data_IF_913190122813
#
_entry.id   IF_913190122813
#
_cell.length_a   1.000
_cell.length_b   1.000
_cell.length_c   1.000
_cell.angle_alpha   90.00
_cell.angle_beta   90.00
_cell.angle_gamma   90.00
#
_symmetry.space_group_name_H-M   'P 1'
#
loop_
_entity.id
_entity.type
_entity.pdbx_description
1 polymer ?
#
# COMPACT_ATOMS: atom_id res chain seq x y z
N UNK A 1 -11.69 12.00 14.46
CA UNK A 1 -10.49 10.92 14.33
C UNK A 1 -9.84 10.79 13.74
N UNK A 2 -7.95 10.64 13.66
CA UNK A 2 -6.86 10.85 12.40
C UNK A 2 -6.91 9.59 12.20
N UNK A 3 -6.72 9.17 10.65
CA UNK A 3 -6.39 8.06 10.34
C UNK A 3 -5.02 8.10 9.04
N UNK A 4 -3.84 7.61 9.48
CA UNK A 4 -3.07 7.54 8.43
C UNK A 4 -2.90 5.91 7.54
N UNK A 5 -2.55 6.39 6.62
CA UNK A 5 -3.03 5.53 5.36
C UNK A 5 -1.53 5.06 4.89
N UNK A 6 -1.86 4.13 4.70
CA UNK A 6 -0.17 3.60 3.58
C UNK A 6 -1.11 2.83 2.68
N UNK A 7 0.00 2.37 1.34
CA UNK A 7 -0.25 1.58 0.58
C UNK A 7 0.55 1.44 -0.38
N UNK A 8 0.56 -0.02 -0.56
CA UNK A 8 2.11 -0.31 -1.46
C UNK A 8 1.80 -1.64 -2.45
N UNK A 9 2.83 -1.49 -3.51
CA UNK A 9 2.23 -2.02 -5.00
C UNK A 9 3.29 -1.95 -5.81
N UNK A 10 2.77 -2.25 -7.17
CA UNK A 10 3.77 -2.50 -8.29
C UNK A 10 3.46 -1.27 -9.35
N UNK A 11 4.24 -1.18 -10.15
CA UNK A 11 4.14 -0.44 -11.53
C UNK A 11 3.67 -1.00 -12.57
N UNK A 12 2.79 -0.61 -13.36
CA UNK A 12 2.41 -1.54 -14.53
C UNK A 12 2.80 -0.44 -15.80
N UNK A 13 2.17 -0.52 -17.12
CA UNK A 13 2.38 0.17 -17.91
C UNK A 13 2.19 1.52 -17.80
N UNK A 14 2.72 2.36 -18.72
CA UNK A 14 2.35 4.07 -18.29
C UNK A 14 3.17 4.40 -16.90
N UNK A 15 3.73 3.70 -15.99
CA UNK A 15 4.13 3.98 -14.97
C UNK A 15 3.19 4.03 -13.79
N UNK A 16 2.00 3.60 -14.32
CA UNK A 16 0.84 3.26 -13.75
C UNK A 16 0.78 2.52 -12.04
N UNK A 17 0.39 3.21 -10.78
CA UNK A 17 0.58 2.33 -9.59
C UNK A 17 -0.91 1.12 -9.60
N UNK A 18 -0.01 0.44 -9.32
CA UNK A 18 -1.00 -1.28 -9.07
C UNK A 18 -1.25 -1.49 -7.27
N UNK A 19 -2.11 -0.92 -6.66
CA UNK A 19 -2.23 -1.36 -5.15
C UNK A 19 -2.08 -2.86 -5.03
N UNK A 20 -1.54 -3.06 -4.35
CA UNK A 20 -1.30 -4.83 -3.82
C UNK A 20 -1.53 -4.95 -2.32
N UNK A 21 -0.91 -3.73 -1.59
CA UNK A 21 -1.38 -3.96 0.03
C UNK A 21 -1.82 -2.58 0.48
N UNK A 22 -2.67 -2.35 1.69
CA UNK A 22 -3.66 -1.35 1.66
C UNK A 22 -3.37 -1.11 3.56
N UNK A 23 -3.20 -0.40 4.15
CA UNK A 23 -3.08 -0.38 5.74
C UNK A 23 -3.85 1.17 5.89
N UNK A 24 -4.26 0.69 7.00
CA UNK A 24 -4.70 2.25 7.71
C UNK A 24 -4.66 2.15 9.25
N UNK A 25 -4.51 2.80 9.81
CA UNK A 25 -3.99 3.21 11.36
C UNK A 25 -5.00 4.22 12.18
N UNK A 26 -5.92 4.01 12.68
CA UNK A 26 -6.52 5.15 13.53
C UNK A 26 -5.99 5.89 15.06
N UNK A 27 -4.69 5.11 15.31
CA UNK A 27 -4.06 5.18 16.92
C UNK A 27 -4.32 4.38 17.53
N UNK A 28 -5.58 3.34 17.10
CA UNK A 28 -6.10 1.86 18.07
C UNK A 28 -6.22 0.97 17.34
N UNK A 29 -6.45 1.00 16.11
CA UNK A 29 -7.14 0.31 15.18
C UNK A 29 -6.51 0.06 13.81
N UNK A 30 -5.66 -1.17 13.96
CA UNK A 30 -5.16 -1.74 12.17
C UNK A 30 -5.86 -2.38 11.69
N UNK A 31 -6.42 -1.38 10.00
CA UNK A 31 -6.67 -2.41 9.24
C UNK A 31 -6.01 -2.61 7.84
N UNK A 32 -5.98 -3.32 7.62
CA UNK A 32 -4.69 -4.47 6.67
C UNK A 32 -5.65 -4.87 5.71
N UNK A 33 -5.41 -5.39 4.30
CA UNK A 33 -5.43 -5.91 3.34
C UNK A 33 -4.74 -6.01 2.12
N UNK A 34 -4.44 -7.32 1.55
CA UNK A 34 -3.58 -8.07 0.67
C UNK A 34 -4.66 -8.46 -0.63
N UNK A 35 -4.69 -7.32 -1.76
CA UNK A 35 -4.83 -7.61 -3.00
C UNK A 35 -4.79 -8.57 -3.65
N UNK A 36 -5.63 -9.58 -4.27
CA UNK A 36 -5.19 -10.22 -5.61
C UNK A 36 -5.02 -9.36 -6.61
N UNK A 37 -3.97 -10.09 -7.91
CA UNK A 37 -3.54 -9.53 -8.70
C UNK A 37 -4.67 -9.59 -9.52
N UNK A 38 -4.60 -8.28 -10.46
CA UNK A 38 -5.91 -8.13 -11.16
C UNK A 38 -5.89 -9.39 -12.52
N UNK A 39 -4.45 -9.67 -12.80
CA UNK A 39 -4.54 -10.70 -13.91
C UNK A 39 -3.13 -11.62 -14.19
N UNK A 40 -2.81 -13.09 -14.08
CA UNK A 40 -1.85 -13.58 -14.37
C UNK A 40 -0.74 -13.06 -14.37
N UNK A 41 0.41 -13.61 -13.76
CA UNK A 41 1.81 -13.00 -13.78
C UNK A 41 2.47 -13.38 -15.36
N UNK A 42 1.96 -14.46 -15.90
CA UNK A 42 2.25 -14.74 -16.97
C UNK A 42 2.26 -13.39 -17.93
N UNK A 43 0.72 -12.74 -18.30
CA UNK A 43 0.66 -11.66 -18.89
C UNK A 43 1.17 -10.12 -18.27
N UNK A 44 1.97 -10.40 -17.30
CA UNK A 44 3.32 -8.99 -17.28
C UNK A 44 4.50 -9.43 -17.89
N UNK A 45 4.53 -8.14 -19.19
CA UNK A 45 5.75 -8.05 -19.77
C UNK A 45 6.85 -8.59 -19.15
N UNK A 46 7.83 -8.46 -19.83
CA UNK A 46 9.30 -9.60 -19.11
C UNK A 46 10.06 -8.20 -18.14
N UNK A 47 10.02 -6.60 -18.96
CA UNK A 47 10.56 -5.77 -17.89
C UNK A 47 10.02 -5.58 -16.88
N UNK A 48 8.34 -5.23 -16.82
CA UNK A 48 7.53 -5.53 -15.58
C UNK A 48 8.05 -6.37 -14.75
N UNK A 49 8.02 -7.80 -14.58
CA UNK A 49 8.31 -9.29 -14.69
C UNK A 49 9.83 -8.92 -13.67
N UNK A 50 10.78 -8.36 -13.98
CA UNK A 50 11.62 -7.92 -13.41
C UNK A 50 11.62 -7.41 -12.36
N UNK A 51 11.22 -6.02 -12.26
CA UNK A 51 11.15 -4.78 -11.61
C UNK A 51 10.34 -5.62 -10.45
N UNK A 52 8.76 -6.45 -10.97
CA UNK A 52 8.28 -6.74 -9.84
C UNK A 52 8.75 -7.66 -8.83
N UNK A 53 9.55 -8.68 -9.67
CA UNK A 53 10.95 -9.56 -8.84
C UNK A 53 11.98 -8.61 -7.58
N UNK A 54 11.89 -7.77 -8.53
CA UNK A 54 13.09 -6.90 -7.59
C UNK A 54 12.36 -6.53 -5.92
N UNK A 55 11.55 -5.67 -6.49
CA UNK A 55 10.28 -5.35 -5.55
C UNK A 55 9.98 -6.31 -4.30
N UNK A 56 9.65 -7.41 -4.82
CA UNK A 56 9.14 -8.51 -3.89
C UNK A 56 10.36 -9.10 -3.20
N UNK A 57 11.49 -9.03 -3.99
CA UNK A 57 12.69 -9.99 -3.25
C UNK A 57 13.51 -8.72 -2.28
N UNK A 58 13.83 -7.46 -2.83
CA UNK A 58 14.46 -6.47 -1.99
C UNK A 58 13.62 -5.49 -1.54
N UNK A 59 12.28 -4.82 -1.15
CA UNK A 59 11.72 -4.11 -1.01
C UNK A 59 10.53 -4.35 -0.21
N UNK A 60 9.33 -4.50 -0.68
CA UNK A 60 7.91 -4.70 -0.18
C UNK A 60 7.67 -6.21 0.65
N UNK A 61 8.45 -7.16 -0.07
CA UNK A 61 7.95 -8.68 0.36
C UNK A 61 6.88 -9.87 -0.35
N UNK A 62 5.73 -8.76 -1.05
CA UNK A 62 4.97 -9.13 -1.50
C UNK A 62 4.69 -9.79 -2.95
N UNK A 63 4.57 -10.64 -3.07
CA UNK A 63 4.46 -11.69 -4.34
C UNK A 63 3.13 -11.27 -5.09
N UNK A 64 3.04 -10.86 -6.43
CA UNK A 64 2.10 -10.71 -7.20
C UNK A 64 0.75 -11.46 -7.04
N UNK A 65 1.26 -12.54 -6.86
CA UNK A 65 -0.04 -13.66 -6.71
C UNK A 65 -0.70 -13.57 -5.72
N UNK A 66 -0.24 -12.92 -4.39
CA UNK A 66 -0.70 -13.28 -3.23
C UNK A 66 -1.70 -12.38 -2.83
N UNK A 67 -2.71 -11.89 -1.57
CA UNK A 67 -3.64 -11.71 -1.27
C UNK A 67 -5.11 -12.65 -1.29
N UNK A 68 -5.86 -11.84 -1.04
CA UNK A 68 -7.64 -12.75 -0.75
C UNK A 68 -8.25 -11.70 -1.36
N UNK A 69 -8.38 -10.10 -1.30
CA UNK A 69 -9.20 -9.29 -1.36
C UNK A 69 -9.39 -9.04 -2.78
N UNK A 70 -10.56 -9.12 -3.41
CA UNK A 70 -10.56 -8.78 -4.96
C UNK A 70 -10.16 -6.77 -5.14
N UNK A 71 -9.39 -6.62 -6.46
CA UNK A 71 -9.20 -5.28 -6.28
C UNK A 71 -10.18 -4.44 -7.00
N UNK A 72 -10.99 -5.16 -7.13
CA UNK A 72 -12.27 -3.69 -7.56
C UNK A 72 -13.00 -3.24 -5.99
N UNK A 73 -12.74 -4.21 -5.23
CA UNK A 73 -13.17 -3.63 -3.75
C UNK A 73 -12.40 -2.81 -3.07
N UNK A 74 -10.90 -2.04 -3.68
CA UNK A 74 -10.46 -1.12 -3.44
C UNK A 74 -10.68 0.44 -3.00
N UNK A 75 -11.49 0.90 -3.81
CA UNK A 75 -11.94 2.11 -4.10
C UNK A 75 -12.93 1.68 -2.79
N UNK A 76 -14.13 1.07 -2.57
CA UNK A 76 -14.89 1.39 -1.69
C UNK A 76 -14.26 0.88 -0.19
N UNK A 77 -13.43 0.29 -0.24
CA UNK A 77 -12.50 0.05 1.24
C UNK A 77 -12.23 1.60 1.27
N UNK A 78 -11.34 2.31 0.51
CA UNK A 78 -11.07 3.48 1.10
C UNK A 78 -11.49 4.74 1.12
N UNK A 79 -13.07 4.17 0.37
CA UNK A 79 -14.07 4.97 0.74
C UNK A 79 -15.22 4.78 2.23
N UNK A 80 -15.02 3.50 2.79
CA UNK A 80 -15.68 3.79 4.30
C UNK A 80 -14.62 3.68 4.99
N UNK A 81 -13.34 4.24 5.38
CA UNK A 81 -12.22 3.97 5.56
C UNK A 81 -12.19 5.83 5.85
N UNK A 82 -12.17 6.45 4.76
CA UNK A 82 -12.18 7.80 4.81
C UNK A 82 -13.54 8.75 4.98
N UNK A 83 -14.34 8.34 4.65
CA UNK A 83 -16.21 8.74 5.18
C UNK A 83 -16.10 8.49 7.02
N UNK A 84 -15.35 7.51 7.81
CA UNK A 84 -15.13 7.60 9.13
C UNK A 84 -13.99 8.52 9.80
N UNK A 85 -13.13 8.98 8.95
CA UNK A 85 -11.80 9.76 9.25
C UNK A 85 -12.03 11.30 9.12
N UNK A 86 -12.01 12.06 10.26
CA UNK A 86 -11.70 13.33 9.91
C UNK A 86 -10.53 14.49 9.65
N UNK A 87 -9.53 13.22 9.61
CA UNK A 87 -7.87 13.70 8.96
C UNK A 87 -7.60 12.74 8.25
N UNK A 88 -6.95 12.74 7.14
CA UNK A 88 -6.36 11.26 6.58
C UNK A 88 -4.91 11.98 6.38
N UNK A 89 -3.52 10.93 6.25
CA UNK A 89 -2.57 11.65 6.47
C UNK A 89 -2.04 10.05 5.20
N UNK A 90 -1.13 10.65 4.13
CA UNK A 90 -0.44 9.74 3.80
C UNK A 90 0.79 10.05 3.72
N UNK A 91 1.91 9.44 3.68
CA UNK A 91 3.42 9.33 3.53
C UNK A 91 4.32 9.28 2.41
N UNK A 92 4.61 9.96 1.56
CA UNK A 92 4.99 9.86 -0.27
C UNK A 92 4.06 10.13 -0.69
N UNK A 93 4.53 11.58 -1.69
CA UNK A 93 3.35 12.07 -2.94
C UNK A 93 2.79 11.36 -3.81
N UNK A 94 3.81 10.05 -4.35
CA UNK A 94 2.58 9.14 -5.50
C UNK A 94 1.65 8.36 -4.62
N UNK A 95 1.85 8.01 -3.19
CA UNK A 95 0.81 7.28 -3.00
C UNK A 95 -0.25 7.95 -2.14
N UNK A 96 -0.15 9.38 -1.94
CA UNK A 96 -0.88 10.64 -2.06
C UNK A 96 -1.67 10.88 -2.99
N UNK A 97 -1.26 10.92 -3.86
CA UNK A 97 -2.17 11.42 -5.33
C UNK A 97 -3.05 9.65 -5.98
N UNK A 98 -2.36 8.38 -5.39
CA UNK A 98 -3.11 7.29 -5.98
C UNK A 98 -4.43 7.24 -5.46
N UNK A 99 -4.08 7.60 -3.87
CA UNK A 99 -5.38 7.68 -2.83
C UNK A 99 -6.25 8.99 -2.86
N UNK A 100 -5.71 9.80 -3.46
CA UNK A 100 -6.97 10.79 -4.13
C UNK A 100 -8.65 10.60 -5.11
N UNK A 101 -7.99 9.50 -5.73
CA UNK A 101 -8.79 9.31 -6.63
C UNK A 101 -10.21 8.57 -6.11
N UNK A 102 -9.78 8.12 -4.85
CA UNK A 102 -10.45 7.02 -4.42
C UNK A 102 -11.53 7.56 -3.19
N UNK A 103 -11.40 9.19 -2.08
CA UNK A 103 -11.99 9.32 -1.70
C UNK A 103 -11.98 10.86 -2.37
N UNK A 104 -13.24 11.68 -1.98
CA UNK A 104 -13.59 13.25 -1.69
C UNK A 104 -13.07 13.95 -0.53
N UNK A 105 -12.51 13.20 0.57
CA UNK A 105 -11.53 14.06 1.47
C UNK A 105 -10.66 14.02 1.48
N UNK A 106 -9.87 15.74 1.71
CA UNK A 106 -8.75 16.17 1.63
C UNK A 106 -7.60 15.32 2.31
N UNK A 107 -6.86 14.89 1.57
CA UNK A 107 -5.79 13.96 2.25
C UNK A 107 -4.01 15.03 2.46
N UNK A 108 -3.78 15.15 3.99
CA UNK A 108 -2.44 15.71 4.16
C UNK A 108 -1.42 14.63 4.05
N UNK A 109 -0.35 15.29 2.96
CA UNK A 109 0.62 14.85 2.75
C UNK A 109 1.98 15.02 3.84
N UNK A 110 2.26 13.44 4.39
CA UNK A 110 3.30 13.78 5.30
C UNK A 110 4.62 13.54 4.49
N UNK A 111 5.48 14.80 4.75
CA UNK A 111 7.05 15.02 3.89
C UNK A 111 7.52 13.42 3.99
N UNK A 112 8.70 12.82 2.62
CA UNK A 112 9.36 11.34 3.02
C UNK A 112 10.68 12.08 3.61
N UNK A 113 10.31 11.28 5.04
CA UNK A 113 11.65 11.59 5.94
C UNK A 113 12.05 9.93 5.42
N UNK A 114 14.01 10.37 5.41
CA UNK A 114 14.73 9.59 4.76
C UNK A 114 14.75 8.08 5.87
N UNK A 115 14.78 7.04 5.56
CA UNK A 115 14.59 5.97 6.07
C UNK A 115 15.49 5.76 6.97
N UNK A 116 14.61 5.62 8.29
CA UNK A 116 15.23 5.28 9.81
C UNK A 116 16.14 4.67 9.48
N UNK A 117 17.31 5.50 10.22
CA UNK A 117 18.49 4.23 10.94
C UNK A 117 18.20 3.16 11.46
N UNK A 118 18.52 2.26 11.62
CA UNK A 118 18.72 0.45 11.72
C UNK A 118 18.99 1.13 13.52
N UNK A 119 17.86 0.97 14.31
CA UNK A 119 17.78 1.28 15.55
C UNK A 119 19.11 -0.45 15.77
N UNK A 120 20.16 0.25 16.69
CA UNK A 120 21.38 -0.63 17.53
C UNK A 120 20.21 -1.73 17.89
N UNK A 121 19.40 -1.42 19.03
CA UNK A 121 18.46 -2.59 19.21
C UNK A 121 17.55 -3.29 17.94
N UNK A 122 18.12 -4.21 17.19
CA UNK A 122 17.31 -5.05 15.72
C UNK A 122 16.25 -6.09 16.42
N UNK A 123 15.79 -5.51 17.01
CA UNK A 123 14.13 -6.02 17.30
C UNK A 123 13.18 -5.40 16.55
N UNK A 124 12.98 -5.27 15.54
CA UNK A 124 11.72 -5.59 14.67
C UNK A 124 11.12 -7.06 14.94
N UNK A 125 10.47 -7.15 15.52
CA UNK A 125 9.80 -8.51 15.37
C UNK A 125 8.93 -8.21 14.68
N UNK A 126 8.83 -8.69 13.80
CA UNK A 126 7.65 -9.23 12.55
C UNK A 126 6.78 -9.91 13.69
N UNK A 127 5.80 -9.02 13.92
CA UNK A 127 4.87 -10.00 15.10
C UNK A 127 3.63 -10.69 13.62
N UNK A 128 4.26 -12.22 13.16
CA UNK A 128 3.46 -12.65 12.25
C UNK A 128 3.41 -14.26 12.89
N UNK A 129 3.48 -14.52 14.21
CA UNK A 129 3.20 -15.64 14.63
C UNK A 129 2.30 -15.71 15.47
N UNK A 130 1.36 -16.37 14.08
CA UNK A 130 -0.10 -17.08 14.96
C UNK A 130 0.01 -18.29 13.88
#
# INVERSE_FOLDING_TARGET
>A
MSVVLDVQGFKIENNKFLAKEFCAYDGVRLCHYIFKAPFPWDLLPPPLKIQAKWLTDNYHGISWNSGFTPLHKFGNIIKHIADGADRIYVKGSEKAAYLRNFTSKPIIELEEQPRLTPSPYNRYLHVCDV
#
